data_IF_579052437895
#
_entry.id   IF_579052437895
#
_cell.length_a   1.000
_cell.length_b   1.000
_cell.length_c   1.000
_cell.angle_alpha   90.00
_cell.angle_beta   90.00
_cell.angle_gamma   90.00
#
_symmetry.space_group_name_H-M   'P 1'
#
loop_
_entity.id
_entity.type
_entity.pdbx_description
1 polymer ?
#
# COMPACT_ATOMS: atom_id res chain seq x y z
N UNK A 1 17.40 26.62 -6.03
CA UNK A 1 17.43 27.25 -7.41
C UNK A 1 16.67 26.79 -8.38
N UNK A 2 16.25 25.28 -8.16
CA UNK A 2 16.08 24.64 -9.14
C UNK A 2 14.45 24.86 -9.39
N UNK A 3 13.55 25.12 -8.35
CA UNK A 3 11.96 25.01 -8.67
C UNK A 3 11.15 25.92 -8.67
N UNK A 4 12.09 26.79 -9.24
CA UNK A 4 11.35 28.09 -9.98
C UNK A 4 11.03 28.36 -11.57
N UNK A 5 11.77 26.99 -12.04
CA UNK A 5 11.24 26.99 -13.60
C UNK A 5 10.36 25.58 -13.70
N UNK A 6 9.54 25.85 -12.70
CA UNK A 6 8.39 24.31 -13.23
C UNK A 6 7.24 25.19 -13.02
N UNK A 7 6.32 24.06 -13.85
CA UNK A 7 5.15 25.05 -13.51
C UNK A 7 4.07 24.95 -12.56
N UNK A 8 3.54 25.90 -12.04
CA UNK A 8 2.67 26.39 -10.95
C UNK A 8 1.98 25.32 -10.02
N UNK A 9 1.78 24.31 -10.43
CA UNK A 9 0.95 22.66 -9.67
C UNK A 9 2.52 22.14 -9.14
N UNK A 10 3.26 22.40 -10.13
CA UNK A 10 4.71 21.20 -9.67
C UNK A 10 5.29 21.79 -8.31
N UNK A 11 5.16 22.99 -8.79
CA UNK A 11 6.12 23.81 -7.13
C UNK A 11 5.15 23.55 -5.88
N UNK A 12 3.18 23.71 -6.26
CA UNK A 12 2.77 23.35 -5.04
C UNK A 12 2.97 21.87 -5.34
N UNK A 13 2.80 20.61 -5.51
CA UNK A 13 3.14 19.68 -4.80
C UNK A 13 4.27 19.26 -4.42
N UNK A 14 5.37 19.92 -4.81
CA UNK A 14 6.37 19.63 -4.27
C UNK A 14 6.73 20.49 -3.06
N UNK A 15 6.12 21.16 -2.52
CA UNK A 15 6.22 21.81 -0.99
C UNK A 15 5.29 21.51 -0.18
N UNK A 16 3.61 20.79 -0.93
CA UNK A 16 3.20 19.37 -0.44
C UNK A 16 4.09 18.74 0.41
N UNK A 17 4.84 17.74 -0.49
CA UNK A 17 5.96 16.90 -0.47
C UNK A 17 7.32 17.09 1.13
N UNK A 18 7.28 18.95 0.51
CA UNK A 18 8.45 19.08 1.60
C UNK A 18 7.50 19.10 3.29
N UNK A 19 6.93 19.30 3.29
CA UNK A 19 5.96 19.86 4.19
C UNK A 19 5.06 18.67 4.98
N UNK A 20 4.84 17.44 3.88
CA UNK A 20 4.64 16.36 4.47
C UNK A 20 5.98 15.47 4.85
N UNK A 21 6.85 15.45 4.70
CA UNK A 21 8.54 14.80 5.11
C UNK A 21 8.75 15.97 6.01
N UNK A 22 8.40 16.48 6.45
CA UNK A 22 8.67 17.54 7.99
C UNK A 22 7.38 17.06 8.92
N UNK A 23 6.02 16.92 9.01
CA UNK A 23 5.04 16.77 9.94
C UNK A 23 4.87 15.15 10.41
N UNK A 24 5.11 14.42 9.15
CA UNK A 24 4.21 12.93 9.05
C UNK A 24 5.31 12.43 10.10
N UNK A 25 4.97 11.25 10.62
CA UNK A 25 5.38 9.93 11.19
C UNK A 25 6.65 9.81 9.96
N UNK A 26 7.67 8.75 10.12
CA UNK A 26 8.45 7.98 9.16
C UNK A 26 7.57 7.19 8.22
N UNK A 27 8.11 7.08 7.38
CA UNK A 27 7.53 6.26 6.38
C UNK A 27 6.98 4.45 6.48
N UNK A 28 5.84 4.63 5.75
CA UNK A 28 5.59 3.02 6.59
C UNK A 28 6.55 1.97 5.55
N UNK A 29 6.83 0.72 6.40
CA UNK A 29 7.87 -0.38 5.88
C UNK A 29 6.76 -1.60 6.64
N UNK A 30 6.89 -2.20 5.32
CA UNK A 30 6.02 -3.35 5.00
C UNK A 30 6.52 -4.64 6.33
N UNK A 31 7.54 -4.64 6.79
CA UNK A 31 8.45 -5.65 7.31
C UNK A 31 7.96 -5.37 9.25
N UNK A 32 8.23 -3.74 9.16
CA UNK A 32 7.52 -3.53 10.79
C UNK A 32 5.97 -3.35 10.67
N UNK A 33 4.96 -3.73 9.64
CA UNK A 33 3.47 -3.87 10.01
C UNK A 33 3.28 -5.16 9.86
N UNK A 34 3.87 -6.14 9.44
CA UNK A 34 4.15 -7.57 9.38
C UNK A 34 4.32 -8.24 10.06
N UNK A 35 5.51 -7.52 11.12
CA UNK A 35 6.35 -8.49 12.17
C UNK A 35 7.37 -8.98 12.05
N UNK A 36 7.95 -9.88 12.80
CA UNK A 36 8.77 -10.80 13.23
C UNK A 36 9.06 -11.65 11.96
N UNK A 37 7.93 -12.44 11.43
CA UNK A 37 7.79 -13.34 9.98
C UNK A 37 8.54 -12.55 9.27
N UNK A 38 8.34 -11.68 9.21
CA UNK A 38 8.53 -11.01 7.38
C UNK A 38 9.58 -11.73 6.88
N UNK A 39 10.35 -11.59 7.15
CA UNK A 39 12.04 -12.31 7.04
C UNK A 39 11.84 -14.23 6.55
N UNK A 40 11.09 -14.43 7.31
CA UNK A 40 11.26 -16.15 7.06
C UNK A 40 10.26 -16.77 6.17
N UNK A 41 9.15 -15.71 5.72
CA UNK A 41 8.05 -15.99 4.56
C UNK A 41 8.46 -15.30 3.46
N UNK A 42 8.92 -13.95 3.65
CA UNK A 42 8.59 -12.99 2.66
C UNK A 42 10.43 -12.57 1.90
N UNK A 43 10.23 -12.07 0.41
CA UNK A 43 11.10 -11.63 0.26
C UNK A 43 10.67 -10.27 -0.79
N UNK A 44 11.48 -9.29 -0.86
CA UNK A 44 11.31 -7.86 -1.89
C UNK A 44 12.42 -8.80 -2.94
N UNK A 45 11.93 -8.73 -3.74
CA UNK A 45 12.70 -8.46 -5.22
C UNK A 45 12.85 -7.02 -5.31
N UNK A 46 12.81 -6.24 -4.43
CA UNK A 46 13.38 -4.42 -4.65
C UNK A 46 13.59 -4.18 -3.28
N UNK A 47 14.59 -3.96 -2.16
CA UNK A 47 14.32 -3.56 -1.05
C UNK A 47 13.99 -2.00 -0.82
N UNK A 48 13.37 -1.28 -1.70
CA UNK A 48 13.21 -0.33 -1.68
C UNK A 48 11.07 0.02 -2.23
N UNK A 49 10.93 -1.58 -2.40
CA UNK A 49 9.52 -1.50 -2.77
C UNK A 49 9.14 -1.64 -1.21
N UNK A 50 9.57 -2.50 -0.15
CA UNK A 50 8.91 -2.39 0.95
C UNK A 50 8.50 -1.26 1.65
N UNK A 51 8.58 0.13 1.28
CA UNK A 51 8.60 1.27 2.17
C UNK A 51 7.72 2.26 0.92
N UNK A 52 6.39 2.39 2.04
CA UNK A 52 5.85 3.41 1.51
C UNK A 52 5.61 5.15 2.05
N UNK A 53 6.16 6.15 1.80
CA UNK A 53 6.13 7.15 2.45
C UNK A 53 5.14 7.77 3.03
N UNK A 54 5.15 7.84 3.89
CA UNK A 54 4.18 7.80 5.09
C UNK A 54 2.81 8.71 4.31
N UNK A 55 2.86 10.20 3.73
CA UNK A 55 2.08 10.83 3.01
C UNK A 55 1.05 9.86 1.96
N UNK A 56 1.63 8.97 1.54
CA UNK A 56 1.09 7.89 0.69
C UNK A 56 0.44 6.57 0.80
N UNK A 57 -0.39 7.10 2.30
CA UNK A 57 -0.79 6.05 3.18
C UNK A 57 -2.46 6.28 3.55
N UNK A 58 -3.45 5.65 4.30
CA UNK A 58 -4.85 6.13 4.59
C UNK A 58 -4.40 7.25 5.77
N UNK A 59 -3.53 7.03 6.79
CA UNK A 59 -3.13 8.08 7.86
C UNK A 59 -2.64 9.44 7.42
N UNK A 60 -1.72 9.39 6.19
CA UNK A 60 -1.34 10.45 5.48
C UNK A 60 -2.23 11.12 4.92
N UNK A 61 -3.17 10.68 3.88
CA UNK A 61 -4.25 10.99 3.22
C UNK A 61 -5.70 11.67 3.96
N UNK A 62 -5.90 11.02 5.25
CA UNK A 62 -6.86 11.44 6.27
C UNK A 62 -6.54 12.22 7.21
N UNK A 63 -5.41 12.14 7.38
CA UNK A 63 -4.78 13.57 8.60
C UNK A 63 -4.14 14.71 7.86
N UNK A 64 -3.66 14.29 6.50
CA UNK A 64 -2.60 15.61 6.41
C UNK A 64 -3.24 15.98 4.98
N UNK A 65 -3.01 15.28 3.96
CA UNK A 65 -3.60 15.46 2.40
C UNK A 65 -4.94 16.23 2.17
N UNK A 66 -6.20 15.67 3.11
CA UNK A 66 -7.54 16.03 3.26
C UNK A 66 -7.56 17.25 3.20
N UNK A 67 -7.06 18.09 4.42
CA UNK A 67 -6.50 19.11 5.33
C UNK A 67 -5.87 20.30 4.15
N UNK A 68 -5.15 19.79 3.69
CA UNK A 68 -4.20 20.72 2.66
C UNK A 68 -5.31 21.49 1.47
N UNK A 69 -6.37 20.62 0.94
CA UNK A 69 -7.47 21.28 -0.28
C UNK A 69 -7.45 23.13 -0.20
N UNK A 70 -7.88 23.65 1.26
CA UNK A 70 -7.92 24.27 1.47
C UNK A 70 -6.70 25.49 1.73
N UNK A 71 -5.47 25.08 2.48
CA UNK A 71 -4.25 26.06 2.67
C UNK A 71 -3.68 25.67 1.51
N UNK A 72 -3.64 25.02 0.85
CA UNK A 72 -2.98 24.78 -0.78
C UNK A 72 -2.75 26.29 -0.70
N UNK A 73 -3.60 27.04 -0.99
CA UNK A 73 -4.00 28.31 -1.43
C UNK A 73 -3.72 29.60 -0.52
N UNK A 74 -4.22 29.00 0.90
CA UNK A 74 -4.77 30.26 2.14
C UNK A 74 -2.84 30.42 2.66
N UNK A 75 -2.12 29.59 2.18
CA UNK A 75 -0.93 30.71 2.22
C UNK A 75 -0.94 31.54 0.90
N UNK A 76 -0.97 32.86 2.25
CA UNK A 76 -0.78 33.87 1.22
C UNK A 76 0.63 34.28 0.93
N UNK A 77 1.68 33.01 0.94
CA UNK A 77 2.80 33.50 0.46
C UNK A 77 3.00 32.14 -0.22
N UNK A 78 2.51 31.63 -1.23
CA UNK A 78 2.67 30.69 -2.76
C UNK A 78 3.19 31.86 -3.22
N UNK A 79 3.11 33.36 -3.67
CA UNK A 79 3.61 34.28 -4.21
C UNK A 79 5.33 34.38 -3.65
N UNK A 80 5.45 34.68 -2.12
CA UNK A 80 6.83 34.40 -1.52
C UNK A 80 6.89 33.64 -1.20
N UNK A 81 7.03 32.54 -1.41
CA UNK A 81 7.73 31.18 -0.97
C UNK A 81 8.35 30.32 -2.39
N UNK A 82 7.75 30.39 -3.23
CA UNK A 82 8.25 29.86 -4.58
C UNK A 82 8.97 30.17 -5.60
N UNK A 83 9.39 31.96 -5.07
CA UNK A 83 9.60 32.63 -6.88
C UNK A 83 10.82 33.23 -6.11
N UNK A 84 10.81 33.64 -4.79
CA UNK A 84 11.97 34.97 -4.26
C UNK A 84 11.66 36.03 -5.07
N UNK A 85 10.46 36.56 -5.70
CA UNK A 85 10.12 37.38 -6.37
C UNK A 85 8.91 38.15 -6.36
N UNK A 86 8.59 39.38 -6.34
CA UNK A 86 7.23 39.76 -5.22
C UNK A 86 6.59 40.29 -6.28
N UNK A 87 6.02 39.24 -7.37
CA UNK A 87 4.59 39.60 -8.28
C UNK A 87 3.93 38.86 -7.60
N UNK A 88 2.79 39.72 -6.83
CA UNK A 88 1.30 38.57 -6.37
C UNK A 88 0.46 38.52 -7.36
N UNK A 89 1.11 36.99 -8.04
CA UNK A 89 -0.09 36.24 -8.78
C UNK A 89 -1.50 36.32 -8.64
N UNK A 90 -2.50 37.34 -9.09
CA UNK A 90 -3.23 37.42 -8.72
C UNK A 90 -4.32 35.56 -9.67
N UNK A 91 -4.34 34.53 -9.26
CA UNK A 91 -4.89 33.39 -9.79
C UNK A 91 -6.13 33.84 -9.78
N UNK A 92 -7.57 33.45 -10.59
CA UNK A 92 -8.28 33.26 -10.67
C UNK A 92 -9.03 31.97 -10.30
N UNK A 93 -10.41 32.01 -9.46
CA UNK A 93 -11.19 30.58 -9.16
C UNK A 93 -10.77 29.51 -10.40
N UNK A 94 -11.04 29.90 -11.58
CA UNK A 94 -11.12 28.55 -12.57
C UNK A 94 -9.36 28.05 -12.25
N UNK A 95 -8.13 29.01 -12.00
CA UNK A 95 -6.92 28.58 -12.43
C UNK A 95 -6.21 27.96 -10.56
N UNK A 96 -7.18 28.21 -9.75
CA UNK A 96 -7.22 27.59 -8.47
C UNK A 96 -7.49 26.36 -8.41
N UNK A 97 -8.68 26.01 -9.14
CA UNK A 97 -9.43 24.99 -8.81
C UNK A 97 -8.31 23.68 -9.71
N UNK A 98 -7.75 23.60 -11.24
CA UNK A 98 -7.25 23.60 -11.92
C UNK A 98 -5.95 23.57 -11.38
N UNK A 99 -5.28 23.79 -10.71
CA UNK A 99 -3.78 23.51 -10.17
C UNK A 99 -4.41 22.58 -8.68
N UNK A 100 -5.22 23.15 -8.26
CA UNK A 100 -5.82 21.99 -6.74
C UNK A 100 -6.35 20.03 -7.83
N UNK A 101 -6.76 19.67 -8.78
CA UNK A 101 -7.41 18.98 -9.23
C UNK A 101 -5.64 18.32 -10.09
N UNK A 102 -4.65 19.36 -10.64
CA UNK A 102 -3.85 18.35 -11.25
C UNK A 102 -2.93 18.29 -9.86
N UNK A 103 -2.48 18.91 -8.75
CA UNK A 103 -2.05 18.34 -7.52
C UNK A 103 -3.05 17.05 -6.99
N UNK A 104 -4.48 17.16 -6.88
CA UNK A 104 -5.09 15.66 -6.71
C UNK A 104 -4.39 14.77 -7.37
N UNK A 105 -4.85 14.67 -8.76
CA UNK A 105 -4.49 13.90 -9.95
C UNK A 105 -3.07 13.01 -9.89
N UNK A 106 -1.81 14.16 -9.54
CA UNK A 106 -0.16 13.63 -9.03
C UNK A 106 -0.82 12.78 -8.03
N UNK A 107 -0.93 13.42 -6.90
CA UNK A 107 -1.45 12.58 -5.30
C UNK A 107 -1.60 11.26 -5.41
N UNK A 108 -2.99 10.92 -6.17
CA UNK A 108 -3.64 10.04 -6.41
C UNK A 108 -2.89 9.15 -6.87
N UNK A 109 -2.19 9.29 -8.41
CA UNK A 109 -1.21 8.98 -9.18
C UNK A 109 0.03 8.43 -8.45
N UNK A 110 1.24 9.23 -7.27
CA UNK A 110 1.70 8.60 -6.39
C UNK A 110 1.33 7.12 -5.43
N UNK A 111 0.26 8.25 -4.88
CA UNK A 111 -0.42 7.01 -3.88
C UNK A 111 -0.13 5.69 -4.73
N UNK A 112 -0.96 5.17 -5.59
CA UNK A 112 -1.54 4.18 -6.51
C UNK A 112 -0.11 3.52 -6.89
N UNK A 113 0.86 3.83 -7.14
CA UNK A 113 1.88 3.58 -7.57
C UNK A 113 2.98 2.94 -6.71
N UNK A 114 3.38 3.32 -5.27
CA UNK A 114 3.59 2.82 -4.28
C UNK A 114 3.12 1.74 -3.86
N UNK A 115 1.64 1.78 -3.81
CA UNK A 115 1.00 0.48 -3.11
C UNK A 115 1.24 -0.28 -4.41
N UNK A 116 0.70 -0.14 -5.81
CA UNK A 116 1.45 -1.14 -6.71
C UNK A 116 3.19 -1.50 -6.76
N UNK A 117 3.72 -0.54 -6.47
CA UNK A 117 5.49 -1.23 -6.43
C UNK A 117 5.56 -2.18 -5.15
N UNK A 118 4.79 -2.29 -4.38
CA UNK A 118 4.80 -2.91 -3.29
C UNK A 118 4.55 -4.27 -3.22
N UNK A 119 3.16 -4.31 -3.96
CA UNK A 119 2.50 -5.40 -4.30
C UNK A 119 3.20 -6.47 -5.25
N UNK A 120 3.87 -5.27 -6.71
CA UNK A 120 4.39 -6.00 -7.36
C UNK A 120 5.93 -6.22 -7.23
N UNK A 121 6.54 -6.06 -5.76
CA UNK A 121 7.77 -6.35 -5.22
C UNK A 121 8.03 -7.63 -4.03
N UNK A 122 6.99 -7.77 -3.77
CA UNK A 122 6.28 -8.93 -2.80
C UNK A 122 6.60 -10.16 -3.08
N UNK A 123 7.19 -11.29 -2.75
CA UNK A 123 7.44 -12.37 -3.00
C UNK A 123 7.67 -13.50 -1.75
N UNK A 124 7.66 -14.65 -2.28
CA UNK A 124 7.57 -15.88 -0.95
C UNK A 124 8.88 -15.89 -0.56
N UNK A 125 9.75 -16.34 0.30
CA UNK A 125 11.18 -16.60 0.24
C UNK A 125 11.63 -17.97 -0.53
N UNK A 126 12.01 -18.31 -1.43
CA UNK A 126 12.38 -19.71 -2.21
C UNK A 126 13.19 -20.46 -0.92
N UNK A 127 12.69 -21.86 -1.52
CA UNK A 127 13.02 -22.86 -0.47
C UNK A 127 13.68 -24.27 -1.19
N UNK A 128 14.83 -24.84 -0.45
CA UNK A 128 15.32 -25.52 -0.91
C UNK A 128 15.12 -26.93 -0.82
N UNK A 129 14.96 -26.78 0.10
CA UNK A 129 14.56 -28.41 0.93
C UNK A 129 12.72 -28.45 1.41
N UNK A 130 11.97 -29.75 1.38
CA UNK A 130 10.85 -29.76 2.09
C UNK A 130 10.82 -29.90 3.63
N UNK A 131 11.80 -29.57 4.33
CA UNK A 131 12.19 -29.06 5.87
C UNK A 131 12.08 -27.60 5.51
N UNK A 132 12.06 -26.88 4.69
CA UNK A 132 12.29 -25.16 4.78
C UNK A 132 10.66 -25.15 4.36
N UNK A 133 10.76 -25.58 3.51
CA UNK A 133 8.92 -25.32 2.72
C UNK A 133 8.13 -26.06 3.68
N UNK A 134 8.17 -26.61 4.81
CA UNK A 134 7.22 -27.34 5.82
C UNK A 134 7.68 -25.95 6.87
N UNK A 135 8.72 -25.10 7.61
CA UNK A 135 9.02 -23.91 7.67
C UNK A 135 8.26 -23.03 7.83
N UNK A 136 8.07 -22.47 6.31
CA UNK A 136 7.51 -21.37 5.77
C UNK A 136 6.45 -21.77 5.80
N UNK A 137 5.32 -23.10 5.54
CA UNK A 137 4.02 -23.14 5.58
C UNK A 137 3.55 -23.10 7.31
N UNK A 138 4.22 -23.88 8.37
CA UNK A 138 4.00 -23.40 9.82
C UNK A 138 3.80 -22.23 10.13
N UNK A 139 5.23 -21.43 9.77
CA UNK A 139 5.04 -19.58 9.59
C UNK A 139 3.78 -18.81 9.48
N UNK A 140 3.45 -19.41 7.93
CA UNK A 140 2.63 -19.32 7.29
C UNK A 140 1.06 -19.04 7.66
N UNK A 141 0.87 -20.52 8.78
CA UNK A 141 -0.60 -21.20 9.61
C UNK A 141 -0.93 -20.90 10.88
N UNK A 142 0.70 -20.96 11.37
CA UNK A 142 0.72 -20.52 13.04
C UNK A 142 -0.41 -19.51 13.19
N UNK A 143 0.13 -19.11 14.62
CA UNK A 143 -0.35 -17.73 15.45
C UNK A 143 -0.15 -16.08 14.41
N UNK A 144 1.07 -16.47 14.16
CA UNK A 144 1.92 -14.86 13.30
C UNK A 144 0.68 -14.69 11.95
N UNK A 145 0.17 -15.40 11.57
CA UNK A 145 -0.56 -15.28 10.40
C UNK A 145 0.06 -14.19 9.11
N UNK A 146 1.90 -14.04 8.60
CA UNK A 146 2.02 -12.73 8.32
C UNK A 146 1.00 -12.95 7.06
N UNK A 147 0.64 -13.59 6.06
CA UNK A 147 0.06 -13.26 5.11
C UNK A 147 -1.12 -12.18 5.42
N UNK A 148 -1.81 -12.85 6.35
CA UNK A 148 -2.94 -11.50 6.83
C UNK A 148 -2.69 -10.42 7.09
N UNK A 149 -1.78 -10.11 7.69
CA UNK A 149 -0.87 -8.91 8.14
C UNK A 149 -0.64 -8.02 6.74
N UNK A 150 -0.05 -8.81 5.71
CA UNK A 150 0.17 -7.66 4.36
C UNK A 150 -1.25 -7.63 4.18
N UNK A 151 -2.31 -8.62 3.96
CA UNK A 151 -3.83 -8.43 2.77
C UNK A 151 -4.71 -7.34 4.29
N UNK A 152 -4.62 -7.20 4.85
CA UNK A 152 -5.18 -6.10 6.04
C UNK A 152 -4.14 -4.54 5.83
N UNK A 153 -2.67 -5.21 5.96
CA UNK A 153 -2.02 -3.53 4.79
C UNK A 153 -2.90 -3.21 4.07
N UNK A 154 -2.53 -4.24 3.00
CA UNK A 154 -3.27 -3.54 1.46
C UNK A 154 -4.24 -2.71 1.28
N UNK A 155 -5.56 -3.61 2.09
CA UNK A 155 -6.82 -3.50 1.82
C UNK A 155 -6.96 -2.11 2.98
N UNK A 156 -6.28 -1.65 4.03
CA UNK A 156 -6.06 -0.35 5.06
C UNK A 156 -6.09 0.70 4.08
N UNK A 157 -4.68 0.80 3.35
CA UNK A 157 -4.49 1.77 2.26
C UNK A 157 -5.00 2.06 0.87
N UNK A 158 -5.80 0.94 0.65
CA UNK A 158 -6.41 0.86 -0.77
C UNK A 158 -7.97 0.26 -1.04
N UNK A 159 -8.73 0.07 0.24
CA UNK A 159 -10.05 -0.29 0.15
C UNK A 159 -10.68 1.36 -0.49
N UNK A 160 -11.80 0.82 -1.24
CA UNK A 160 -13.07 1.74 -0.52
C UNK A 160 -13.51 2.17 0.79
N UNK A 161 -13.15 3.59 1.14
CA UNK A 161 -13.96 3.94 2.39
C UNK A 161 -14.83 4.96 2.01
N UNK A 162 -16.63 4.89 2.45
CA UNK A 162 -17.37 5.72 2.78
C UNK A 162 -17.40 6.89 3.52
N UNK A 163 -16.81 8.03 2.88
CA UNK A 163 -16.54 9.20 3.75
C UNK A 163 -18.00 10.08 4.20
N UNK A 164 -18.42 10.80 5.67
CA UNK A 164 -19.28 11.44 6.08
C UNK A 164 -18.80 12.73 6.09
N UNK A 165 -19.41 13.67 5.78
CA UNK A 165 -19.03 14.86 6.28
C UNK A 165 -19.47 16.24 5.54
N UNK A 166 -18.96 17.46 5.26
CA UNK A 166 -18.73 18.43 4.59
C UNK A 166 -17.48 18.08 3.47
N UNK A 167 -17.60 18.87 2.19
CA UNK A 167 -16.69 18.46 1.30
C UNK A 167 -16.06 16.72 0.44
N UNK A 168 -17.59 16.46 1.13
CA UNK A 168 -17.24 14.82 0.65
C UNK A 168 -17.65 14.37 -0.14
N UNK A 169 -18.13 15.27 -1.93
CA UNK A 169 -17.77 14.73 -2.86
C UNK A 169 -16.25 14.47 -3.20
N UNK A 170 -15.27 15.18 -3.30
CA UNK A 170 -14.40 15.54 -4.24
C UNK A 170 -13.41 14.58 -2.97
N UNK A 171 -13.66 14.28 -1.95
CA UNK A 171 -12.50 13.40 -0.99
C UNK A 171 -13.42 11.88 -1.42
N UNK A 172 -14.70 11.97 -2.13
CA UNK A 172 -14.97 10.54 -2.16
C UNK A 172 -14.33 10.09 -3.54
N UNK A 173 -14.77 11.10 -4.54
CA UNK A 173 -13.49 11.08 -6.01
C UNK A 173 -12.49 10.56 -5.74
N UNK A 174 -11.24 11.59 -4.73
CA UNK A 174 -10.67 10.76 -4.75
C UNK A 174 -9.87 9.76 -4.48
N UNK A 175 -10.86 8.92 -3.08
CA UNK A 175 -10.73 7.51 -2.53
C UNK A 175 -10.89 6.86 -3.64
N UNK A 176 -11.96 6.91 -4.00
CA UNK A 176 -12.67 5.66 -5.52
C UNK A 176 -11.97 5.86 -6.56
N UNK A 177 -10.74 6.89 -6.67
CA UNK A 177 -9.74 6.54 -8.05
C UNK A 177 -8.42 6.41 -7.33
N UNK A 178 -7.81 6.32 -6.10
CA UNK A 178 -7.16 5.74 -5.22
C UNK A 178 -7.67 3.99 -5.40
N UNK A 179 -8.92 3.85 -4.67
CA UNK A 179 -9.18 2.23 -4.51
C UNK A 179 -9.48 1.34 -6.09
N UNK A 180 -9.92 2.12 -7.18
CA UNK A 180 -9.97 1.62 -8.31
C UNK A 180 -9.14 0.36 -9.12
N UNK A 181 -7.88 0.83 -8.86
CA UNK A 181 -6.61 -0.22 -9.68
C UNK A 181 -6.55 -1.48 -8.28
N UNK A 182 -7.31 -1.42 -7.09
CA UNK A 182 -6.95 -2.74 -6.05
C UNK A 182 -8.85 -3.31 -6.23
N UNK A 183 -9.55 -2.86 -6.63
CA UNK A 183 -10.87 -3.28 -6.24
C UNK A 183 -11.03 -4.57 -6.33
N UNK A 184 -10.87 -5.26 -7.87
CA UNK A 184 -10.40 -6.82 -7.57
C UNK A 184 -9.59 -7.53 -6.51
N UNK A 185 -8.53 -6.93 -6.42
CA UNK A 185 -7.45 -7.72 -4.77
C UNK A 185 -8.35 -7.47 -4.12
N UNK A 186 -9.17 -6.50 -3.59
CA UNK A 186 -10.00 -6.12 -2.38
C UNK A 186 -11.16 -7.01 -2.21
N UNK A 187 -11.68 -7.32 -3.64
CA UNK A 187 -13.25 -7.97 -3.60
C UNK A 187 -12.81 -9.34 -3.47
N UNK A 188 -11.74 -9.80 -3.82
CA UNK A 188 -11.17 -11.61 -3.71
C UNK A 188 -10.39 -11.75 -2.17
N UNK A 189 -9.86 -10.73 -2.09
CA UNK A 189 -8.92 -10.78 -0.26
C UNK A 189 -10.37 -10.73 0.34
N UNK A 190 -11.29 -10.18 0.56
CA UNK A 190 -12.62 -9.88 1.44
C UNK A 190 -14.06 -11.14 1.17
N UNK A 191 -14.08 -11.20 -0.44
CA UNK A 191 -15.19 -11.68 -0.85
C UNK A 191 -16.09 -10.52 -0.80
N UNK A 192 -17.14 -10.68 -1.74
CA UNK A 192 -18.19 -9.98 -1.88
C UNK A 192 -19.53 -10.60 -2.31
N UNK A 193 -20.58 -9.67 -1.60
CA UNK A 193 -22.22 -10.97 -1.69
C UNK A 193 -22.01 -12.03 -0.27
N UNK A 194 -22.44 -13.04 -1.10
CA UNK A 194 -22.39 -14.30 -0.41
C UNK A 194 -20.55 -15.15 -0.49
N UNK A 195 -19.86 -15.00 -1.89
CA UNK A 195 -18.43 -15.52 -1.60
C UNK A 195 -17.81 -15.31 -0.10
N UNK A 196 -17.22 -16.39 -0.17
CA UNK A 196 -16.32 -16.11 1.26
C UNK A 196 -15.10 -15.84 1.21
N UNK A 197 -14.56 -15.25 1.62
CA UNK A 197 -13.10 -14.91 1.60
C UNK A 197 -12.32 -15.74 1.28
N UNK A 198 -11.55 -15.24 0.07
CA UNK A 198 -10.38 -16.29 -0.75
C UNK A 198 -9.23 -16.62 0.07
N UNK A 199 -8.88 -15.81 0.86
CA UNK A 199 -8.09 -15.62 2.10
C UNK A 199 -8.63 -16.63 3.24
N UNK A 200 -9.91 -17.10 3.20
CA UNK A 200 -9.91 -18.39 4.43
C UNK A 200 -9.78 -19.52 3.57
N UNK A 201 -9.79 -19.51 2.22
CA UNK A 201 -9.78 -20.82 2.04
C UNK A 201 -8.33 -21.47 1.48
N UNK A 202 -7.56 -20.33 1.12
CA UNK A 202 -6.39 -20.32 1.13
C UNK A 202 -5.27 -21.20 2.06
N UNK A 203 -5.54 -20.07 3.30
CA UNK A 203 -5.24 -20.75 5.02
C UNK A 203 -5.49 -22.00 4.58
N UNK A 204 -6.91 -22.45 4.61
CA UNK A 204 -6.98 -24.35 4.78
C UNK A 204 -6.52 -24.88 3.83
N UNK A 205 -5.85 -24.62 2.80
CA UNK A 205 -5.13 -25.10 1.89
C UNK A 205 -3.52 -25.26 2.22
N UNK A 206 -3.04 -24.28 2.90
CA UNK A 206 -1.69 -24.17 3.44
C UNK A 206 -2.23 -24.80 4.62
N UNK A 207 -2.47 -25.14 5.36
CA UNK A 207 -2.85 -26.47 6.47
C UNK A 207 -2.89 -27.07 5.65
N UNK A 208 -3.19 -27.89 5.62
CA UNK A 208 -3.76 -29.00 4.57
C UNK A 208 -2.08 -29.17 4.23
N UNK A 209 -1.71 -28.42 3.37
CA UNK A 209 0.18 -28.60 2.65
C UNK A 209 1.24 -28.86 3.90
N UNK A 210 0.91 -28.31 4.97
CA UNK A 210 1.63 -27.93 5.82
C UNK A 210 1.47 -29.81 6.15
N UNK A 211 0.01 -30.00 6.61
CA UNK A 211 0.11 -31.41 7.15
C UNK A 211 0.63 -32.50 6.60
N UNK A 212 0.54 -32.44 5.15
CA UNK A 212 0.93 -33.51 4.18
C UNK A 212 2.46 -33.60 3.92
N UNK A 213 3.11 -32.32 3.96
CA UNK A 213 4.34 -32.19 4.16
C UNK A 213 4.96 -32.61 5.28
N UNK A 214 4.75 -32.30 6.68
CA UNK A 214 4.73 -33.34 7.28
C UNK A 214 4.52 -34.39 7.82
N UNK A 215 3.78 -35.43 7.06
CA UNK A 215 3.34 -37.00 7.03
C UNK A 215 4.73 -37.31 6.14
N UNK A 216 5.12 -36.77 5.06
CA UNK A 216 6.27 -37.09 4.20
C UNK A 216 7.71 -37.21 4.82
N UNK A 217 7.92 -35.82 5.82
CA UNK A 217 9.02 -35.84 6.41
C UNK A 217 9.17 -36.79 7.64
N UNK A 218 8.20 -37.32 8.37
CA UNK A 218 8.41 -37.66 9.05
C UNK A 218 7.86 -39.46 8.93
N UNK A 219 8.02 -39.74 7.29
CA UNK A 219 8.09 -40.70 7.46
C UNK A 219 9.70 -41.24 6.99
N UNK A 220 9.77 -43.27 7.23
CA UNK A 220 10.95 -43.42 7.60
C UNK A 220 11.87 -43.72 6.23
N UNK A 221 11.06 -43.11 4.99
CA UNK A 221 11.39 -43.22 3.90
C UNK A 221 10.80 -42.10 3.09
N UNK A 222 11.01 -40.94 3.78
CA UNK A 222 10.45 -40.11 2.64
C UNK A 222 10.48 -39.42 1.03
N UNK A 223 11.22 -40.60 0.27
CA UNK A 223 11.42 -40.54 -1.13
C UNK A 223 10.27 -41.35 -1.37
N UNK A 224 9.78 -42.63 -0.78
CA UNK A 224 8.83 -43.57 -0.89
C UNK A 224 7.36 -43.24 -0.72
N UNK A 225 7.24 -42.33 0.80
CA UNK A 225 6.08 -41.67 0.89
C UNK A 225 5.76 -40.73 -0.17
N UNK A 226 6.62 -39.91 -0.48
CA UNK A 226 6.21 -38.72 -1.23
C UNK A 226 6.04 -39.29 -2.78
N UNK A 227 6.24 -40.39 -3.44
CA UNK A 227 5.92 -40.99 -4.01
C UNK A 227 5.07 -41.65 -4.30
N UNK A 228 4.28 -42.42 -3.12
CA UNK A 228 3.05 -42.52 -2.82
C UNK A 228 1.99 -41.60 -2.64
N UNK A 229 2.38 -41.13 -1.90
CA UNK A 229 1.62 -39.42 -2.06
C UNK A 229 0.84 -38.65 -3.51
N UNK A 230 1.59 -39.29 -4.38
CA UNK A 230 1.41 -37.98 -5.75
C UNK A 230 0.73 -39.74 -6.86
N UNK A 231 0.29 -40.74 -5.89
CA UNK A 231 -0.33 -41.61 -6.79
C UNK A 231 -2.11 -41.45 -6.22
N UNK A 232 -2.22 -40.75 -5.40
CA UNK A 232 -3.81 -40.20 -5.23
C UNK A 232 -4.11 -39.09 -5.72
#
# INVERSE_FOLDING_TARGET
QELSRLPLYQRVYQGLMVRATATLPPDLRVQDETGQSFDSVFVLRDAHAGTVPRLFTWSGYSDFFRGQHNTLFDLTGLDAWVLGQHEQVQLSEADRSEIQRQVSDRYISDYTGHWQKLLSALDIQPFDSPEQALSVLNTLTGDEQPFRHIVSLLSDNTAVRPLTGKGAAQQRDNLSRIARPFTQLDDTLKGRGNDAPLIQGINQKLIALAQWLEQINSAGDPGAAAFKALQL
#
